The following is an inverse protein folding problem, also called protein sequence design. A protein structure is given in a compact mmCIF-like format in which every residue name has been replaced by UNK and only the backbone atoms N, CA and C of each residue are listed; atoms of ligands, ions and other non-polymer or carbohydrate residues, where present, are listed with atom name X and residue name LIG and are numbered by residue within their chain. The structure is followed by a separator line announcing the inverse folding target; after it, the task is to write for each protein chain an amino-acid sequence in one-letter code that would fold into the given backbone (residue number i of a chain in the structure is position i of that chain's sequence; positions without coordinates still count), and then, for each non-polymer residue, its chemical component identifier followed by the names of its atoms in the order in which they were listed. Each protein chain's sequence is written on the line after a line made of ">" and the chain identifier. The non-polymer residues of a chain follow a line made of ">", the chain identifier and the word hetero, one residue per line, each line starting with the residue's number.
data_IF_533068569999
#
_entry.id   IF_533068569999
#
_cell.length_a   1.000
_cell.length_b   1.000
_cell.length_c   1.000
_cell.angle_alpha   90.00
_cell.angle_beta   90.00
_cell.angle_gamma   90.00
#
_symmetry.space_group_name_H-M   'P 1'
#
loop_
_entity.id
_entity.type
_entity.pdbx_description
1 polymer ?
#
# COMPACT_ATOMS: atom_id res chain seq x y z
N UNK A 1 27.34 19.63 1.82
CA UNK A 1 26.53 18.95 3.29
C UNK A 1 24.98 18.32 2.53
N UNK A 2 25.01 18.12 1.05
CA UNK A 2 24.00 17.27 0.51
C UNK A 2 24.23 15.87 0.29
N UNK A 3 25.44 15.64 -0.17
CA UNK A 3 26.00 14.09 -0.26
C UNK A 3 26.14 13.36 0.65
N UNK A 4 25.80 13.37 2.02
CA UNK A 4 25.90 12.44 3.29
C UNK A 4 24.51 12.53 3.61
N UNK A 5 23.97 13.60 3.28
CA UNK A 5 22.24 12.75 3.43
C UNK A 5 21.52 12.06 2.13
N UNK A 6 21.82 12.13 1.07
CA UNK A 6 21.63 11.37 -0.08
C UNK A 6 22.28 10.11 -0.20
N UNK A 7 23.29 9.71 0.54
CA UNK A 7 23.93 8.41 0.42
C UNK A 7 23.46 7.79 2.10
N UNK A 8 22.69 8.40 3.00
CA UNK A 8 21.56 7.96 4.08
C UNK A 8 20.65 7.59 3.99
N UNK A 9 20.12 8.25 2.73
CA UNK A 9 18.66 8.29 2.25
C UNK A 9 19.08 6.62 1.38
N UNK A 10 19.55 6.76 0.87
CA UNK A 10 20.08 5.46 -0.32
C UNK A 10 20.54 4.05 0.71
N UNK A 11 20.80 4.14 2.01
CA UNK A 11 21.11 3.19 3.02
C UNK A 11 19.99 2.51 3.28
N UNK A 12 19.01 3.46 3.86
CA UNK A 12 17.38 2.97 4.73
C UNK A 12 16.75 2.71 3.13
N UNK A 13 16.69 3.32 2.34
CA UNK A 13 16.09 2.58 0.87
C UNK A 13 16.21 1.46 0.60
N UNK A 14 17.60 1.09 0.47
CA UNK A 14 18.11 -0.32 0.15
C UNK A 14 17.67 -1.42 1.33
N UNK A 15 17.89 -0.88 2.23
CA UNK A 15 17.76 -2.29 3.83
C UNK A 15 16.38 -2.29 3.41
N UNK A 16 15.24 -1.56 3.46
CA UNK A 16 13.52 -1.50 2.97
C UNK A 16 13.15 -2.27 2.36
N UNK A 17 13.65 -2.15 1.05
CA UNK A 17 13.57 -2.92 -0.10
C UNK A 17 14.29 -4.50 -0.64
N UNK A 18 15.04 -4.34 0.71
CA UNK A 18 15.21 -5.97 1.08
C UNK A 18 14.73 -6.32 1.83
N UNK A 19 13.93 -5.42 3.23
CA UNK A 19 13.04 -6.12 3.84
C UNK A 19 11.45 -6.69 3.03
N UNK A 20 11.31 -5.53 1.95
CA UNK A 20 10.02 -5.57 1.18
C UNK A 20 10.35 -7.22 0.30
N UNK A 21 11.39 -7.41 -0.27
CA UNK A 21 11.62 -8.54 -1.03
C UNK A 21 11.45 -9.80 -0.80
N UNK A 22 11.44 -9.96 0.86
CA UNK A 22 10.90 -10.61 1.45
C UNK A 22 9.33 -11.05 1.82
N UNK A 23 8.66 -10.36 1.50
CA UNK A 23 7.19 -10.29 1.35
C UNK A 23 6.75 -10.67 -0.19
N UNK A 24 7.20 -12.30 -0.31
CA UNK A 24 6.57 -12.67 -1.26
C UNK A 24 5.08 -13.32 -1.54
N UNK A 25 4.20 -12.97 -1.95
CA UNK A 25 3.05 -13.54 -1.79
C UNK A 25 2.21 -12.90 -3.50
N UNK A 26 1.42 -13.99 -3.79
CA UNK A 26 0.74 -13.32 -5.47
C UNK A 26 -0.51 -11.95 -5.13
N UNK A 27 -0.82 -12.04 -4.32
CA UNK A 27 -1.57 -10.19 -3.83
C UNK A 27 -0.42 -9.43 -3.06
N UNK A 28 0.30 -9.06 -3.02
CA UNK A 28 1.54 -8.41 -3.12
C UNK A 28 2.72 -8.04 -4.56
N UNK A 29 2.75 -6.70 -4.91
CA UNK A 29 3.19 -6.35 -5.54
C UNK A 29 5.00 -6.21 -5.86
N UNK A 30 5.40 -7.43 -6.33
CA UNK A 30 7.04 -7.83 -5.98
C UNK A 30 7.75 -6.82 -6.77
N UNK A 31 8.64 -6.36 -5.50
CA UNK A 31 9.61 -5.48 -5.75
C UNK A 31 11.12 -5.86 -6.48
N UNK A 32 11.35 -5.59 -7.60
CA UNK A 32 12.24 -6.27 -8.32
C UNK A 32 13.94 -5.48 -7.61
N UNK A 33 13.98 -4.01 -7.07
CA UNK A 33 14.91 -3.66 -6.58
C UNK A 33 14.48 -2.04 -6.79
N UNK A 34 16.02 -1.37 -6.42
CA UNK A 34 15.99 -0.21 -6.78
C UNK A 34 17.11 0.69 -7.09
N UNK A 35 17.20 1.93 -7.34
CA UNK A 35 18.55 2.37 -7.97
C UNK A 35 18.33 4.14 -7.76
N UNK A 36 19.53 4.87 -8.61
CA UNK A 36 19.42 6.19 -9.12
C UNK A 36 19.73 6.93 -10.22
N UNK A 37 18.35 7.68 -10.67
CA UNK A 37 18.78 8.44 -12.25
C UNK A 37 20.36 8.66 -11.97
N UNK A 38 20.57 9.28 -13.45
CA UNK A 38 21.62 10.32 -13.16
C UNK A 38 21.49 11.42 -12.79
N UNK A 39 20.35 12.30 -12.33
CA UNK A 39 20.47 13.14 -11.87
C UNK A 39 20.36 13.12 -9.84
N UNK A 40 20.62 11.69 -9.53
CA UNK A 40 20.42 11.25 -8.31
C UNK A 40 18.94 10.90 -7.72
N UNK A 41 18.36 11.00 -8.26
CA UNK A 41 16.92 11.06 -7.62
C UNK A 41 16.60 9.09 -7.58
N UNK A 42 15.88 9.02 -6.29
CA UNK A 42 15.93 7.56 -6.01
C UNK A 42 14.65 7.16 -6.56
N UNK A 43 14.74 5.63 -7.59
CA UNK A 43 13.71 5.14 -7.85
C UNK A 43 13.49 3.57 -7.62
N UNK A 44 12.33 3.17 -7.24
CA UNK A 44 12.25 1.56 -7.29
C UNK A 44 11.85 0.61 -9.02
N UNK A 45 11.69 -0.42 -8.69
CA UNK A 45 11.47 -1.27 -9.50
C UNK A 45 10.80 -2.20 -9.02
N UNK A 46 9.38 -2.35 -9.53
CA UNK A 46 8.57 -3.61 -9.33
C UNK A 46 7.84 -4.15 -9.99
N UNK A 47 6.94 -4.98 -10.15
CA UNK A 47 6.11 -5.52 -10.87
C UNK A 47 5.22 -4.93 -11.94
N UNK A 48 4.81 -5.15 -13.08
CA UNK A 48 4.32 -4.48 -13.86
C UNK A 48 3.00 -4.99 -14.06
N UNK A 49 1.78 -4.26 -13.85
CA UNK A 49 0.58 -4.76 -14.11
C UNK A 49 -0.16 -4.51 -14.94
N UNK A 50 0.07 -5.35 -15.70
CA UNK A 50 -0.49 -4.67 -17.42
C UNK A 50 -1.98 -5.16 -17.20
N UNK A 51 -2.94 -4.24 -18.01
CA UNK A 51 -4.06 -4.24 -17.87
C UNK A 51 -5.29 -4.21 -16.86
N UNK A 52 -4.79 -3.27 -15.39
CA UNK A 52 -5.36 -2.92 -14.54
C UNK A 52 -5.69 -2.21 -13.95
N UNK A 53 -6.94 -1.85 -13.37
CA UNK A 53 -7.38 -0.41 -12.87
C UNK A 53 -7.40 -0.37 -11.16
N UNK A 54 -7.38 0.30 -10.48
CA UNK A 54 -7.21 0.55 -9.40
C UNK A 54 -8.34 0.00 -8.54
N UNK A 55 -9.16 0.15 -7.42
CA UNK A 55 -10.58 -0.09 -6.47
C UNK A 55 -10.94 1.22 -6.31
N UNK A 56 -10.11 2.09 -6.42
CA UNK A 56 -10.36 3.62 -6.43
C UNK A 56 -11.52 3.77 -7.76
N UNK A 57 -10.53 3.76 -8.67
CA UNK A 57 -11.18 3.82 -10.21
C UNK A 57 -12.69 2.64 -9.93
N UNK A 58 -12.74 1.67 -9.85
CA UNK A 58 -13.72 1.04 -9.67
C UNK A 58 -15.23 1.46 -9.17
N UNK A 59 -14.36 1.78 -7.87
CA UNK A 59 -15.48 2.76 -6.80
C UNK A 59 -16.35 4.13 -7.33
N UNK A 60 -15.73 4.62 -8.15
CA UNK A 60 -15.80 6.08 -8.05
C UNK A 60 -17.13 6.30 -8.92
N UNK A 61 -17.56 5.50 -10.14
CA UNK A 61 -19.01 5.34 -11.11
C UNK A 61 -19.99 4.66 -9.69
N UNK A 62 -19.77 3.57 -9.05
CA UNK A 62 -20.99 3.41 -8.07
C UNK A 62 -21.37 4.07 -6.77
N UNK A 63 -20.36 4.66 -6.84
CA UNK A 63 -20.38 5.98 -5.69
C UNK A 63 -21.13 7.46 -6.23
N UNK A 64 -20.63 7.44 -7.15
CA UNK A 64 -21.65 8.85 -7.77
C UNK A 64 -23.01 7.92 -8.21
N UNK A 65 -23.32 7.02 -8.48
CA UNK A 65 -24.70 6.78 -8.84
C UNK A 65 -25.18 5.93 -6.89
N UNK A 66 -24.33 5.99 -5.78
CA UNK A 66 -25.19 6.23 -4.40
C UNK A 66 -25.36 4.39 -4.60
N UNK A 67 -24.57 3.65 -5.26
CA UNK A 67 -24.80 2.14 -5.09
C UNK A 67 -23.47 1.26 -4.80
N UNK A 68 -23.63 0.40 -4.13
CA UNK A 68 -22.25 -0.70 -3.61
C UNK A 68 -22.12 -1.52 -4.80
N UNK A 69 -21.08 -2.09 -4.83
CA UNK A 69 -20.25 -3.01 -5.81
C UNK A 69 -21.69 -4.32 -4.80
N UNK A 70 -21.80 -5.49 -6.24
CA UNK A 70 -22.13 -6.76 -5.97
C UNK A 70 -21.24 -7.53 -4.32
N UNK A 71 -22.34 -8.24 -4.08
CA UNK A 71 -21.47 -8.67 -2.33
C UNK A 71 -19.97 -9.88 -3.06
N UNK A 72 -20.69 -10.38 -3.75
CA UNK A 72 -19.48 -11.64 -4.04
C UNK A 72 -17.86 -11.08 -4.83
N UNK A 73 -18.38 -9.71 -5.22
CA UNK A 73 -16.97 -9.02 -5.77
C UNK A 73 -16.43 -8.07 -4.35
N UNK A 74 -17.44 -7.75 -3.96
CA UNK A 74 -16.52 -7.41 -2.36
C UNK A 74 -16.15 -8.42 -1.74
N UNK A 75 -16.68 -9.32 -1.31
CA UNK A 75 -15.75 -10.51 -0.81
C UNK A 75 -14.98 -11.08 -1.28
N UNK A 76 -14.85 -10.96 -2.65
CA UNK A 76 -13.31 -11.38 -3.76
C UNK A 76 -12.27 -10.86 -3.06
N UNK A 77 -12.73 -9.05 -3.19
CA UNK A 77 -11.64 -8.13 -2.87
C UNK A 77 -11.08 -8.37 -1.68
N UNK A 78 -11.67 -8.46 -0.62
CA UNK A 78 -11.67 -8.30 0.67
C UNK A 78 -10.86 -9.43 1.24
N UNK A 79 -10.89 -10.80 0.78
CA UNK A 79 -10.07 -12.05 1.07
C UNK A 79 -9.12 -11.91 0.40
N UNK A 80 -8.68 -11.39 -0.94
CA UNK A 80 -7.51 -10.76 -1.31
C UNK A 80 -6.33 -10.09 -0.86
N UNK A 81 -7.14 -9.13 -0.39
CA UNK A 81 -6.39 -8.27 0.68
C UNK A 81 -5.85 -8.50 2.10
N UNK A 82 -7.01 -9.35 2.60
CA UNK A 82 -6.82 -10.00 3.83
C UNK A 82 -5.64 -10.96 3.51
N UNK A 83 -5.55 -11.83 2.55
CA UNK A 83 -4.14 -12.45 2.48
C UNK A 83 -2.91 -11.97 2.46
N UNK A 84 -3.22 -10.81 1.73
CA UNK A 84 -2.05 -10.12 1.50
C UNK A 84 -1.46 -9.02 2.85
N UNK A 85 -1.96 -8.66 3.56
CA UNK A 85 -1.64 -8.32 4.86
C UNK A 85 -1.88 -9.36 6.22
N UNK A 86 -2.29 -11.00 6.08
CA UNK A 86 -2.17 -11.73 6.61
C UNK A 86 -0.19 -12.04 6.32
N UNK A 87 0.42 -12.02 5.38
CA UNK A 87 1.60 -12.52 4.78
C UNK A 87 2.77 -11.71 5.52
N UNK A 88 1.92 -10.22 5.12
CA UNK A 88 3.02 -8.80 6.01
C UNK A 88 3.04 -8.74 7.45
N UNK A 89 2.08 -8.86 7.81
CA UNK A 89 1.81 -9.27 8.97
C UNK A 89 2.83 -10.59 10.05
N UNK A 90 2.61 -11.58 9.47
CA UNK A 90 3.58 -12.66 9.41
C UNK A 90 5.25 -12.20 9.69
N UNK A 91 5.39 -10.99 8.90
CA UNK A 91 6.74 -10.78 8.62
C UNK A 91 7.14 -9.16 9.87
N UNK A 92 6.40 -9.11 10.22
CA UNK A 92 5.98 -7.82 11.64
C UNK A 92 6.00 -6.82 10.44
N UNK A 93 5.39 -6.97 9.76
CA UNK A 93 5.21 -5.22 8.49
C UNK A 93 3.83 -5.35 8.43
N UNK A 94 3.74 -3.87 8.71
CA UNK A 94 2.68 -2.85 8.66
C UNK A 94 2.26 -2.32 7.44
N UNK A 95 1.50 -2.38 6.68
CA UNK A 95 1.43 -1.21 5.74
C UNK A 95 0.83 0.09 6.07
N UNK A 96 -0.24 0.18 6.88
CA UNK A 96 0.01 2.16 7.41
C UNK A 96 -0.67 2.98 6.00
N UNK A 97 -1.11 2.53 5.24
CA UNK A 97 -1.75 3.69 4.02
C UNK A 97 -2.65 2.36 3.13
N UNK A 98 -3.59 1.25 3.65
CA UNK A 98 -4.10 0.72 2.97
C UNK A 98 -5.17 2.16 2.83
N UNK A 99 -5.72 1.74 1.24
CA UNK A 99 -6.71 2.41 0.61
C UNK A 99 -7.07 2.27 -0.82
N UNK A 100 -8.04 2.19 -1.26
CA UNK A 100 -8.50 2.02 -2.57
C UNK A 100 -7.59 2.22 -3.69
N UNK A 101 -6.79 3.60 -3.97
CA UNK A 101 -6.25 3.76 -4.77
C UNK A 101 -4.54 3.01 -4.63
N UNK A 102 -4.63 2.39 -3.34
CA UNK A 102 -3.31 0.78 -3.23
C UNK A 102 -3.33 -0.24 -3.40
N UNK A 103 -4.74 -0.69 -3.88
CA UNK A 103 -5.59 -1.78 -4.45
C UNK A 103 -5.47 -1.82 -5.84
N UNK A 104 -4.66 -3.01 -6.43
CA UNK A 104 -4.98 -2.74 -8.49
C UNK A 104 -5.95 -4.41 -8.30
N UNK A 105 -6.79 -4.09 -9.33
CA UNK A 105 -7.74 -4.91 -9.89
C UNK A 105 -7.25 -5.23 -11.17
N UNK A 106 -6.95 -6.67 -11.19
CA UNK A 106 -6.70 -7.42 -13.25
C UNK A 106 -7.98 -8.18 -12.87
N UNK A 107 -8.35 -8.06 -14.27
CA UNK A 107 -9.40 -8.73 -14.51
C UNK A 107 -9.13 -9.74 -15.76
N UNK A 108 -10.02 -11.29 -15.91
CA UNK A 108 -9.42 -12.01 -16.09
C UNK A 108 -9.21 -12.23 -17.85
N UNK A 109 -8.15 -11.09 -18.20
CA UNK A 109 -7.86 -11.51 -19.73
C UNK A 109 -6.26 -12.58 -20.22
N UNK A 110 -7.08 -14.05 -20.07
CA UNK A 110 -6.61 -15.02 -20.64
C UNK A 110 -5.83 -15.35 -19.04
N UNK A 111 -5.99 -15.04 -17.93
CA UNK A 111 -5.44 -15.59 -16.83
C UNK A 111 -6.10 -15.56 -15.51
N UNK A 112 -6.60 -15.98 -14.49
CA UNK A 112 -6.95 -15.67 -13.43
C UNK A 112 -7.16 -14.24 -12.93
N UNK A 113 -7.99 -13.54 -12.61
CA UNK A 113 -8.41 -12.00 -11.64
C UNK A 113 -7.58 -12.49 -10.70
N UNK A 114 -6.54 -10.85 -10.67
CA UNK A 114 -6.05 -11.02 -9.52
C UNK A 114 -5.92 -9.81 -9.01
N UNK A 115 -6.13 -9.81 -7.37
CA UNK A 115 -6.05 -8.60 -6.74
C UNK A 115 -4.27 -8.33 -6.18
N UNK A 116 -3.81 -7.15 -6.18
CA UNK A 116 -2.33 -6.58 -5.74
C UNK A 116 -2.21 -5.69 -5.09
N UNK A 117 -1.88 -5.95 -3.65
CA UNK A 117 -1.61 -4.61 -2.53
C UNK A 117 -0.16 -3.88 -2.89
N UNK A 118 -0.49 -2.55 -3.53
CA UNK A 118 0.53 -1.86 -3.81
C UNK A 118 1.38 -1.29 -2.06
N UNK A 119 2.82 -0.28 -2.39
CA UNK A 119 3.16 0.78 -1.41
C UNK A 119 3.02 0.17 -0.05
N UNK A 120 3.47 -0.95 -0.22
CA UNK A 120 3.50 -1.33 1.65
C UNK A 120 5.06 -0.53 2.36
N UNK A 121 4.49 0.46 3.25
CA UNK A 121 5.27 1.08 4.20
C UNK A 121 6.10 1.61 3.19
N UNK A 122 6.01 2.16 2.17
CA UNK A 122 6.46 3.36 1.20
C UNK A 122 6.66 5.02 2.04
N UNK A 123 5.75 4.90 2.40
CA UNK A 123 5.47 6.15 3.10
C UNK A 123 6.30 7.03 4.13
N UNK A 124 7.29 5.73 4.80
CA UNK A 124 8.43 6.07 5.44
C UNK A 124 9.79 6.53 4.53
N UNK A 125 9.85 6.67 3.79
CA UNK A 125 10.86 7.18 2.74
C UNK A 125 10.82 8.30 2.51
N UNK A 126 9.16 9.04 2.54
CA UNK A 126 9.47 10.72 2.17
C UNK A 126 10.01 11.03 3.14
N UNK A 127 9.71 10.66 4.91
CA UNK A 127 9.39 11.35 5.59
C UNK A 127 10.57 12.01 6.97
N UNK A 128 12.17 11.05 6.28
CA UNK A 128 13.08 11.15 6.97
C UNK A 128 13.91 12.35 6.34
N UNK A 129 12.99 13.24 6.31
CA UNK A 129 13.64 15.14 6.53
C UNK A 129 13.30 15.22 7.65
N UNK A 130 14.35 15.24 8.49
CA UNK A 130 14.93 15.45 10.10
C UNK A 130 14.68 14.69 10.98
N UNK A 131 15.23 14.27 11.92
CA UNK A 131 15.01 13.57 13.16
C UNK A 131 14.68 14.26 13.94
N UNK A 132 13.55 15.17 13.86
CA UNK A 132 12.93 15.34 14.96
C UNK A 132 10.97 14.97 14.61
N UNK A 133 10.61 14.02 15.54
CA UNK A 133 9.55 13.79 15.76
C UNK A 133 8.19 14.21 14.46
N UNK A 134 8.21 13.95 13.75
CA UNK A 134 7.49 14.50 12.47
C UNK A 134 6.22 13.30 12.54
N UNK A 135 5.48 13.49 13.37
CA UNK A 135 4.10 12.98 13.79
C UNK A 135 3.18 13.57 12.81
N UNK A 136 3.70 13.54 11.70
CA UNK A 136 3.02 14.18 10.41
C UNK A 136 1.98 12.71 9.82
N UNK A 137 0.88 12.69 9.97
CA UNK A 137 -0.26 12.14 9.21
C UNK A 137 0.41 11.69 7.92
N UNK A 138 0.85 10.58 7.78
CA UNK A 138 1.89 10.06 6.07
C UNK A 138 -0.07 9.04 5.89
N UNK A 139 -0.87 9.60 5.39
CA UNK A 139 -1.68 8.64 5.01
C UNK A 139 -3.00 9.40 4.20
N UNK A 140 -3.78 8.70 3.50
CA UNK A 140 -5.12 9.51 3.13
C UNK A 140 -6.07 9.42 4.36
N UNK A 141 -6.60 10.79 4.68
CA UNK A 141 -7.23 10.53 6.40
C UNK A 141 -8.58 10.20 6.60
N UNK A 142 -9.25 9.98 5.28
CA UNK A 142 -10.51 8.94 5.36
C UNK A 142 -10.27 7.44 6.01
N UNK A 143 -9.37 6.67 5.16
CA UNK A 143 -9.05 5.60 6.10
C UNK A 143 -8.09 5.22 7.15
N UNK A 144 -7.84 6.37 7.65
CA UNK A 144 -6.92 6.52 8.89
C UNK A 144 -7.62 6.03 10.02
N UNK A 145 -6.57 4.59 10.72
CA UNK A 145 -6.95 4.29 12.41
C UNK A 145 -6.84 5.08 12.90
N UNK A 146 -8.10 5.29 14.26
CA UNK A 146 -7.95 6.51 15.35
C UNK A 146 -6.40 6.37 15.92
N UNK A 147 -5.45 5.72 16.00
CA UNK A 147 -4.38 5.32 16.66
C UNK A 147 -3.40 6.22 15.50
N UNK A 148 -3.72 5.99 15.06
CA UNK A 148 -2.49 6.89 13.41
C UNK A 148 -2.89 8.36 13.84
N UNK A 149 -3.70 8.54 14.00
CA UNK A 149 -4.36 10.00 14.07
C UNK A 149 -4.39 10.48 15.22
N UNK A 150 -3.79 9.99 16.35
CA UNK A 150 -3.52 9.93 17.72
C UNK A 150 -2.37 9.94 17.68
N UNK A 151 -1.43 9.57 17.16
CA UNK A 151 0.32 9.21 16.90
C UNK A 151 0.25 8.05 18.02
N UNK A 152 -0.53 7.19 17.98
CA UNK A 152 0.04 6.15 18.95
C UNK A 152 0.04 4.66 18.03
N UNK A 153 0.41 3.63 19.16
CA UNK A 153 0.94 2.62 18.75
C UNK A 153 0.63 1.99 17.30
N UNK A 154 1.18 2.09 16.64
CA UNK A 154 0.59 1.50 15.01
C UNK A 154 1.17 -0.39 15.08
N UNK A 155 0.04 -1.08 14.86
CA UNK A 155 -0.02 -2.86 14.72
C UNK A 155 -0.56 -3.40 13.85
N UNK A 156 -0.70 -4.42 13.38
CA UNK A 156 -1.50 -5.12 12.01
C UNK A 156 -2.89 -4.41 12.16
N UNK A 157 -3.87 -4.09 13.18
CA UNK A 157 -5.05 -4.21 12.97
C UNK A 157 -5.29 -2.69 12.71
N UNK A 158 -4.47 -1.70 12.89
CA UNK A 158 -4.36 -0.15 11.88
C UNK A 158 -4.65 -0.52 10.40
N UNK A 159 -4.31 -1.68 10.00
CA UNK A 159 -4.01 -2.43 8.59
C UNK A 159 -6.09 -2.87 8.25
N UNK A 160 -6.01 -3.41 9.24
CA UNK A 160 -7.45 -3.90 9.03
C UNK A 160 -8.69 -2.92 9.36
N UNK A 161 -8.27 -1.53 10.31
CA UNK A 161 -9.30 -0.79 10.59
C UNK A 161 -9.83 -0.14 8.76
N UNK A 162 -8.47 0.32 8.41
CA UNK A 162 -8.70 0.63 7.16
C UNK A 162 -9.48 -0.37 5.90
N UNK A 163 -9.25 -1.68 6.26
CA UNK A 163 -9.68 -2.29 5.49
C UNK A 163 -11.39 -2.67 5.46
N UNK A 164 -11.80 -2.01 6.65
CA UNK A 164 -12.91 -2.30 6.83
C UNK A 164 -13.64 -1.09 6.58
N UNK A 165 -13.05 0.21 6.55
CA UNK A 165 -13.61 1.17 6.07
C UNK A 165 -14.04 1.70 4.07
N UNK A 166 -12.95 0.71 3.68
CA UNK A 166 -12.59 0.10 2.35
C UNK A 166 -14.15 -0.66 2.17
N UNK A 167 -14.70 -1.70 3.06
CA UNK A 167 -15.59 -2.55 3.18
C UNK A 167 -16.68 -1.83 3.16
N UNK A 168 -16.50 -0.95 3.58
CA UNK A 168 -18.05 0.05 3.99
C UNK A 168 -18.21 0.64 2.23
N UNK A 169 -17.12 1.16 2.14
CA UNK A 169 -17.27 2.54 0.99
C UNK A 169 -17.53 1.29 -0.47
N UNK A 170 -16.98 0.01 -0.50
CA UNK A 170 -17.84 -0.94 -1.58
C UNK A 170 -18.76 -1.38 -1.21
N UNK A 171 -19.65 -1.48 -0.19
CA UNK A 171 -21.36 -1.92 0.07
C UNK A 171 -22.57 -0.79 0.12
N UNK A 172 -21.95 0.63 -0.05
CA UNK A 172 -22.71 2.23 -0.15
C UNK A 172 -22.89 2.98 -1.18
#
# INVERSE_FOLDING_TARGET
>A
LDADRDQKVIKTFSHEVKALSQLSHPNVIAYHGCGQDSLGRPYLVMELIDGAHTLEEELAPALDARQGLPLTRVRWVLMEILSALEAAHALNMVHRDIKPGNIMLKESDGGPPSVKVLDFGLAKFTDEGDGTKTRHFAGTPMYAAPEQSLGQGIRGWTDLYAVAEIALEMIT
#
